data_IF_404986109274
#
_entry.id   IF_404986109274
#
_cell.length_a   1.000
_cell.length_b   1.000
_cell.length_c   1.000
_cell.angle_alpha   90.00
_cell.angle_beta   90.00
_cell.angle_gamma   90.00
#
_symmetry.space_group_name_H-M   'P 1'
#
loop_
_entity.id
_entity.type
_entity.pdbx_description
1 polymer ?
#
# COMPACT_ATOMS: atom_id res chain seq x y z
N UNK A 1 22.73 -10.86 -16.49
CA UNK A 1 22.72 -10.07 -15.11
C UNK A 1 22.54 -8.70 -15.79
N UNK A 2 21.58 -7.87 -15.31
CA UNK A 2 21.08 -6.80 -15.68
C UNK A 2 21.89 -5.60 -15.32
N UNK A 3 22.50 -6.17 -14.11
CA UNK A 3 22.84 -5.06 -13.18
C UNK A 3 24.49 -5.65 -12.95
N UNK A 4 25.60 -4.94 -13.03
CA UNK A 4 26.96 -6.06 -12.94
C UNK A 4 27.18 -5.88 -11.22
N UNK A 5 26.89 -4.87 -10.93
CA UNK A 5 27.05 -4.58 -9.33
C UNK A 5 25.96 -4.57 -8.67
N UNK A 6 24.83 -5.18 -9.34
CA UNK A 6 23.55 -5.19 -8.20
C UNK A 6 22.49 -4.27 -8.26
N UNK A 7 23.11 -3.31 -8.81
CA UNK A 7 22.64 -1.85 -8.50
C UNK A 7 22.53 -0.99 -9.63
N UNK A 8 21.80 0.09 -10.17
CA UNK A 8 22.33 1.10 -10.95
C UNK A 8 20.94 2.57 -10.74
N UNK A 9 21.83 3.11 -10.72
CA UNK A 9 21.11 4.03 -10.73
C UNK A 9 20.90 5.59 -11.47
N UNK A 10 19.63 5.93 -11.96
CA UNK A 10 19.51 6.97 -12.69
C UNK A 10 18.88 8.34 -12.41
N UNK A 11 19.78 9.42 -12.84
CA UNK A 11 19.03 10.66 -12.03
C UNK A 11 18.39 11.84 -13.07
N UNK A 12 17.44 11.99 -13.18
CA UNK A 12 16.47 12.96 -13.78
C UNK A 12 16.26 14.32 -13.41
N UNK A 13 16.00 15.35 -13.94
CA UNK A 13 15.97 16.81 -13.39
C UNK A 13 14.80 16.57 -11.90
N UNK A 14 13.85 16.02 -11.62
CA UNK A 14 13.36 16.25 -10.48
C UNK A 14 13.12 14.82 -9.38
N UNK A 15 13.36 13.84 -10.32
CA UNK A 15 13.61 12.13 -9.83
C UNK A 15 15.00 11.53 -10.16
N UNK A 16 15.10 10.67 -8.84
CA UNK A 16 15.68 9.65 -8.66
C UNK A 16 15.15 8.43 -9.27
N UNK A 17 15.86 7.13 -10.37
CA UNK A 17 15.36 6.08 -10.21
C UNK A 17 16.52 4.93 -10.17
N UNK A 18 16.17 3.89 -9.54
CA UNK A 18 16.95 3.14 -8.56
C UNK A 18 16.28 1.74 -9.23
N UNK A 19 17.37 0.74 -9.72
CA UNK A 19 17.29 -0.37 -10.14
C UNK A 19 17.84 -1.41 -8.93
N UNK A 20 17.06 -2.15 -8.69
CA UNK A 20 17.92 -3.94 -7.79
C UNK A 20 17.87 -4.76 -9.15
N UNK A 21 19.23 -5.42 -8.72
CA UNK A 21 18.83 -6.86 -9.16
C UNK A 21 17.75 -7.67 -8.56
N UNK A 22 17.03 -8.90 -8.83
CA UNK A 22 16.47 -9.93 -8.05
C UNK A 22 17.08 -10.32 -7.03
N UNK A 23 16.77 -10.54 -5.94
CA UNK A 23 17.34 -11.29 -4.81
C UNK A 23 18.57 -10.37 -4.31
N UNK A 24 19.21 -9.16 -4.63
CA UNK A 24 19.80 -7.86 -4.04
C UNK A 24 19.26 -7.75 -2.73
N UNK A 25 18.46 -7.08 -2.39
CA UNK A 25 17.28 -6.77 -2.09
C UNK A 25 16.43 -7.81 -0.88
N UNK A 26 16.85 -7.83 0.34
CA UNK A 26 16.21 -8.74 1.15
C UNK A 26 14.52 -8.78 1.15
N UNK A 27 14.04 -7.90 1.25
CA UNK A 27 12.31 -7.34 0.98
C UNK A 27 11.83 -7.44 -0.38
N UNK A 28 12.82 -8.04 -1.26
CA UNK A 28 12.24 -7.75 -2.83
C UNK A 28 11.99 -6.62 -3.57
N UNK A 29 12.87 -5.65 -2.64
CA UNK A 29 12.43 -4.31 -3.90
C UNK A 29 13.78 -4.43 -4.85
N UNK A 30 12.78 -4.27 -6.44
CA UNK A 30 13.10 -4.38 -8.06
C UNK A 30 14.04 -2.76 -8.42
N UNK A 31 12.74 -1.92 -7.76
CA UNK A 31 12.41 -0.54 -8.43
C UNK A 31 11.94 0.83 -7.39
N UNK A 32 12.98 1.61 -7.25
CA UNK A 32 12.50 2.77 -6.41
C UNK A 32 12.53 4.10 -7.42
N UNK A 33 11.44 4.80 -7.33
CA UNK A 33 11.77 5.88 -7.90
C UNK A 33 11.05 6.93 -6.95
N UNK A 34 12.17 7.96 -6.44
CA UNK A 34 11.66 9.48 -5.67
C UNK A 34 11.75 10.40 -6.38
N UNK A 35 10.86 11.43 -5.98
CA UNK A 35 10.18 12.56 -7.41
C UNK A 35 10.43 13.42 -6.19
N UNK A 36 10.93 14.54 -6.48
CA UNK A 36 11.45 15.85 -5.59
C UNK A 36 10.72 16.95 -5.95
N UNK A 37 10.62 18.00 -5.18
CA UNK A 37 10.23 19.40 -5.22
C UNK A 37 11.55 20.21 -4.80
N UNK A 38 11.94 21.51 -5.62
CA UNK A 38 12.92 21.96 -5.49
C UNK A 38 14.56 21.33 -5.05
N UNK A 39 14.59 20.18 -5.63
CA UNK A 39 15.83 19.36 -5.23
C UNK A 39 15.64 18.51 -3.96
N UNK A 40 14.78 19.10 -3.23
CA UNK A 40 15.28 18.74 -1.51
C UNK A 40 14.16 18.31 -1.03
N UNK A 41 13.10 18.65 -1.17
CA UNK A 41 11.80 17.75 -0.80
C UNK A 41 11.09 16.69 -1.21
N UNK A 42 10.98 15.67 -0.44
CA UNK A 42 9.97 14.29 -1.46
C UNK A 42 8.96 14.60 -1.68
N UNK A 43 8.07 14.52 -2.50
CA UNK A 43 7.01 14.75 -3.04
C UNK A 43 6.15 13.62 -2.89
N UNK A 44 6.88 12.31 -4.04
CA UNK A 44 6.31 10.84 -4.11
C UNK A 44 7.54 10.29 -3.57
N UNK A 45 7.25 8.49 -3.76
CA UNK A 45 8.27 7.63 -3.66
C UNK A 45 7.16 6.46 -4.29
N UNK A 46 7.33 5.67 -5.18
CA UNK A 46 7.18 4.62 -5.89
C UNK A 46 8.11 3.39 -5.58
N UNK A 47 7.99 2.39 -5.08
CA UNK A 47 8.24 1.19 -4.87
C UNK A 47 7.88 0.09 -5.33
N UNK A 48 8.81 -0.75 -6.09
CA UNK A 48 8.40 -1.79 -7.10
C UNK A 48 8.75 -2.93 -5.88
N UNK A 49 8.45 -3.94 -6.06
CA UNK A 49 8.61 -4.97 -5.10
C UNK A 49 8.67 -6.41 -6.03
N UNK A 50 9.29 -7.51 -5.88
CA UNK A 50 8.99 -8.83 -6.51
C UNK A 50 9.44 -10.00 -5.65
N UNK A 51 8.60 -11.28 -5.85
CA UNK A 51 9.12 -12.24 -5.01
C UNK A 51 8.86 -12.41 -3.34
N UNK A 52 8.09 -11.35 -3.22
CA UNK A 52 7.73 -11.50 -1.81
C UNK A 52 6.82 -12.50 -1.15
N UNK A 53 6.75 -12.90 -0.11
CA UNK A 53 5.99 -13.66 0.58
C UNK A 53 4.72 -13.63 0.85
N UNK A 54 4.24 -11.96 1.34
CA UNK A 54 3.30 -11.44 1.29
C UNK A 54 2.36 -11.33 0.02
N UNK A 55 2.85 -10.80 -1.26
CA UNK A 55 2.01 -10.62 -2.13
C UNK A 55 2.30 -9.02 -2.34
N UNK A 56 3.40 -8.21 -1.81
CA UNK A 56 2.95 -7.36 -2.05
C UNK A 56 4.09 -6.61 -3.09
N UNK A 57 3.50 -5.90 -4.15
CA UNK A 57 3.73 -5.76 -5.63
C UNK A 57 4.27 -4.34 -5.88
N UNK A 58 3.70 -3.01 -4.94
CA UNK A 58 3.74 -2.08 -5.06
C UNK A 58 3.65 -0.97 -3.74
N UNK A 59 4.57 -0.14 -3.83
CA UNK A 59 4.23 0.95 -2.39
C UNK A 59 4.18 2.23 -3.16
N UNK A 60 3.13 3.30 -2.99
CA UNK A 60 2.65 4.48 -3.49
C UNK A 60 2.77 5.23 -2.45
N UNK A 61 4.11 6.40 -2.43
CA UNK A 61 4.12 7.07 -0.51
C UNK A 61 3.89 8.60 -1.23
N UNK A 62 2.87 9.46 -0.93
CA UNK A 62 2.52 10.65 -1.25
C UNK A 62 2.89 11.24 0.05
N UNK A 63 3.93 12.39 -0.08
CA UNK A 63 4.13 13.29 0.76
C UNK A 63 3.60 14.83 0.58
N UNK A 64 2.87 15.03 1.93
CA UNK A 64 2.31 16.20 2.37
C UNK A 64 3.26 16.78 2.99
N UNK A 65 2.63 18.08 3.60
CA UNK A 65 2.65 19.21 4.81
C UNK A 65 2.87 18.43 6.34
N UNK A 66 1.20 18.16 5.71
CA UNK A 66 0.42 17.16 7.44
C UNK A 66 0.73 15.92 7.32
N UNK A 67 0.67 15.07 6.31
CA UNK A 67 0.50 13.53 6.49
C UNK A 67 1.17 12.75 5.33
N UNK A 68 2.10 11.72 5.57
CA UNK A 68 2.10 10.74 4.67
C UNK A 68 0.67 10.08 4.23
N UNK A 69 0.42 9.71 2.60
CA UNK A 69 -0.43 9.05 2.04
C UNK A 69 0.14 7.70 1.59
N UNK A 70 0.35 6.72 2.12
CA UNK A 70 0.77 5.60 1.66
C UNK A 70 -0.02 4.56 0.96
N UNK A 71 -0.17 3.91 -0.13
CA UNK A 71 -1.20 3.45 -0.57
C UNK A 71 -0.13 1.87 -1.35
N UNK A 72 -0.68 0.56 -0.36
CA UNK A 72 0.08 -0.74 -0.69
C UNK A 72 -0.86 -1.51 -1.32
N UNK A 73 -0.01 -2.06 -2.49
CA UNK A 73 -0.72 -3.23 -3.65
C UNK A 73 -0.34 -4.33 -3.80
N UNK A 74 -1.31 -5.41 -3.43
CA UNK A 74 -0.72 -6.72 -3.58
C UNK A 74 -1.38 -7.68 -4.80
N UNK A 75 -0.76 -8.27 -4.82
CA UNK A 75 -1.21 -9.32 -6.24
C UNK A 75 -2.14 -10.49 -5.11
N UNK A 76 -3.42 -11.16 -6.22
CA UNK A 76 -4.13 -12.26 -5.63
C UNK A 76 -3.00 -13.37 -5.23
N UNK A 77 -4.26 -14.44 -4.51
CA UNK A 77 -3.24 -15.43 -3.36
C UNK A 77 -3.13 -15.16 -2.47
N UNK A 78 -2.73 -14.03 -2.09
CA UNK A 78 -2.72 -13.89 -0.34
C UNK A 78 -4.15 -14.81 0.51
N UNK A 79 -3.92 -14.93 1.45
CA UNK A 79 -5.45 -15.32 2.57
C UNK A 79 -6.40 -15.21 2.76
N UNK A 80 -6.07 -13.88 2.95
CA UNK A 80 -6.79 -12.53 3.25
C UNK A 80 -7.30 -12.04 1.97
N UNK A 81 -6.87 -12.44 1.30
CA UNK A 81 -7.26 -11.35 0.04
C UNK A 81 -6.90 -9.90 0.15
N UNK A 82 -6.54 -9.17 0.50
CA UNK A 82 -6.14 -8.09 0.19
C UNK A 82 -5.71 -7.66 -0.85
N UNK A 83 -6.20 -6.48 -1.47
CA UNK A 83 -5.72 -6.10 -2.64
C UNK A 83 -4.89 -4.77 -2.32
N UNK A 84 -5.41 -4.09 -1.86
CA UNK A 84 -5.05 -2.70 -1.75
C UNK A 84 -5.20 -2.21 -0.14
N UNK A 85 -4.20 -1.70 0.51
CA UNK A 85 -4.21 -1.06 2.16
C UNK A 85 -3.96 0.37 1.59
N UNK A 86 -4.43 1.06 2.38
CA UNK A 86 -4.03 3.01 1.73
C UNK A 86 -4.35 3.39 3.45
N UNK A 87 -3.04 4.09 3.77
CA UNK A 87 -3.23 4.90 5.17
C UNK A 87 -2.69 5.75 5.29
N UNK A 88 -3.01 6.79 6.24
CA UNK A 88 -2.20 8.01 6.21
C UNK A 88 -1.94 7.84 7.35
N UNK A 89 -0.02 8.78 7.76
CA UNK A 89 0.60 8.92 8.60
C UNK A 89 1.24 7.55 9.09
N UNK A 90 1.71 6.93 9.92
CA UNK A 90 2.39 5.61 10.58
C UNK A 90 1.62 4.59 10.36
N UNK A 91 1.55 3.57 9.67
CA UNK A 91 1.34 1.74 9.77
C UNK A 91 1.22 1.60 11.07
N UNK A 92 1.61 2.09 11.83
CA UNK A 92 2.32 1.25 13.20
C UNK A 92 0.79 2.10 14.11
N UNK A 93 -0.14 2.99 13.88
CA UNK A 93 -0.33 4.18 14.96
C UNK A 93 -1.82 3.55 14.38
N UNK A 94 -2.38 3.21 15.90
CA UNK A 94 -3.91 2.57 15.91
C UNK A 94 -4.93 4.06 15.51
N UNK A 95 -4.51 5.00 15.78
CA UNK A 95 -5.26 6.05 15.10
C UNK A 95 -5.58 6.50 14.25
N UNK A 96 -4.74 5.62 13.06
CA UNK A 96 -4.58 6.09 11.80
C UNK A 96 -5.92 5.78 10.43
N UNK A 97 -5.98 6.80 9.45
CA UNK A 97 -7.25 6.74 8.95
C UNK A 97 -6.67 5.21 8.21
N UNK A 98 -7.46 4.24 7.62
CA UNK A 98 -7.01 3.01 7.16
C UNK A 98 -8.16 2.59 5.87
N UNK A 99 -7.54 2.63 4.50
CA UNK A 99 -8.76 1.97 3.60
C UNK A 99 -8.25 1.32 3.17
N UNK A 100 -9.25 -0.11 3.38
CA UNK A 100 -8.47 -1.34 2.95
C UNK A 100 -9.31 -2.08 1.47
N UNK A 101 -9.24 -2.47 0.50
CA UNK A 101 -9.78 -3.46 -0.46
C UNK A 101 -9.32 -4.69 -0.74
N UNK A 102 -10.32 -5.70 -0.60
CA UNK A 102 -10.17 -6.98 -1.10
C UNK A 102 -10.53 -7.44 -2.56
N UNK A 103 -10.07 -8.63 -2.87
CA UNK A 103 -10.34 -9.23 -3.74
C UNK A 103 -11.92 -9.61 -4.03
N UNK A 104 -12.59 -10.58 -4.83
CA UNK A 104 -14.04 -10.69 -4.49
C UNK A 104 -13.17 -12.50 -4.55
N UNK A 105 -13.55 -12.96 -3.34
CA UNK A 105 -13.96 -14.23 -3.19
C UNK A 105 -14.61 -15.28 -3.93
N UNK A 106 -15.57 -14.41 -3.46
CA UNK A 106 -17.33 -14.95 -3.34
C UNK A 106 -17.99 -13.56 -3.40
N UNK A 107 -19.78 -14.32 -4.19
CA UNK A 107 -20.45 -13.16 -4.38
C UNK A 107 -20.84 -11.92 -3.20
N UNK A 108 -20.94 -12.73 -2.09
CA UNK A 108 -21.14 -12.10 -0.73
C UNK A 108 -19.99 -12.00 0.26
N UNK A 109 -18.72 -11.47 -0.46
CA UNK A 109 -17.62 -11.13 0.01
C UNK A 109 -17.49 -9.70 0.70
N UNK A 110 -17.08 -9.52 1.57
CA UNK A 110 -16.33 -8.23 2.00
C UNK A 110 -15.57 -7.49 0.87
N UNK A 111 -15.92 -6.10 0.32
CA UNK A 111 -15.41 -5.55 -0.57
C UNK A 111 -14.57 -4.79 0.42
N UNK A 112 -15.03 -3.52 1.02
CA UNK A 112 -13.83 -2.59 1.47
C UNK A 112 -14.27 -2.56 3.27
N UNK A 113 -12.87 -2.14 3.82
CA UNK A 113 -12.79 -1.64 4.80
C UNK A 113 -12.40 -0.28 5.33
N UNK A 114 -13.33 0.60 6.16
CA UNK A 114 -12.91 1.94 6.03
C UNK A 114 -12.72 1.64 7.63
N UNK A 115 -11.42 2.05 8.23
CA UNK A 115 -11.02 2.26 9.66
C UNK A 115 -10.54 3.96 9.81
N UNK A 116 -10.95 3.98 10.50
CA UNK A 116 -10.81 5.61 11.41
C UNK A 116 -10.32 5.10 13.35
N UNK A 117 -9.90 6.47 14.10
CA UNK A 117 -9.83 5.94 15.48
C UNK A 117 -10.73 5.44 16.16
N UNK A 118 -11.93 5.82 15.71
CA UNK A 118 -13.10 5.51 16.79
C UNK A 118 -14.12 4.13 16.23
N UNK A 119 -14.09 3.94 15.13
CA UNK A 119 -14.84 3.06 14.10
C UNK A 119 -14.27 2.40 13.39
N UNK A 120 -14.96 1.46 13.05
CA UNK A 120 -14.30 0.70 11.24
C UNK A 120 -16.29 0.57 10.59
N UNK A 121 -16.17 0.81 8.86
CA UNK A 121 -17.12 0.62 8.31
C UNK A 121 -16.85 -0.38 7.65
N UNK A 122 -17.38 -1.27 7.54
CA UNK A 122 -16.94 -2.50 6.31
C UNK A 122 -18.36 -2.56 5.46
N UNK A 123 -18.10 -2.97 4.07
CA UNK A 123 -19.20 -3.22 2.83
C UNK A 123 -19.30 -4.50 2.38
N UNK A 124 -20.23 -4.41 1.91
CA UNK A 124 -19.97 -6.26 1.01
C UNK A 124 -20.98 -5.61 0.07
N UNK A 125 -20.09 -7.05 -1.02
CA UNK A 125 -20.91 -7.46 -2.50
C UNK A 125 -21.60 -8.23 -2.40
N UNK A 126 -23.23 -7.21 -2.74
CA UNK A 126 -24.45 -8.57 -3.55
C UNK A 126 -24.50 -9.76 -2.56
N UNK A 127 -24.91 -9.17 -1.01
CA UNK A 127 -24.92 -10.60 -0.21
C UNK A 127 -26.40 -10.75 -0.20
N UNK A 128 -26.87 -12.21 -0.45
CA UNK A 128 -28.35 -12.30 -0.47
C UNK A 128 -29.31 -11.92 0.86
N UNK A 129 -28.84 -11.62 1.94
CA UNK A 129 -29.40 -10.79 3.13
C UNK A 129 -29.51 -9.40 3.54
N UNK A 130 -29.23 -8.81 1.97
CA UNK A 130 -29.35 -7.44 1.45
C UNK A 130 -28.35 -6.77 2.84
N UNK A 131 -27.30 -7.78 3.14
CA UNK A 131 -26.25 -6.38 4.09
C UNK A 131 -25.32 -5.80 3.73
N UNK A 132 -25.78 -4.50 3.36
CA UNK A 132 -24.86 -3.85 2.14
C UNK A 132 -23.66 -3.53 2.86
N UNK A 133 -23.79 -2.78 3.95
CA UNK A 133 -22.74 -1.85 5.11
C UNK A 133 -22.58 -2.65 6.56
N UNK A 134 -21.50 -2.42 7.80
CA UNK A 134 -21.93 -2.07 8.84
C UNK A 134 -21.12 -1.37 9.66
N UNK A 135 -21.52 -0.59 10.42
CA UNK A 135 -20.66 0.19 11.32
C UNK A 135 -20.31 -0.67 12.61
N UNK A 136 -19.00 -0.51 13.17
CA UNK A 136 -18.30 -1.00 14.40
C UNK A 136 -18.29 0.37 15.29
N UNK A 137 -18.47 0.83 16.50
CA UNK A 137 -17.95 1.76 17.23
C UNK A 137 -17.22 0.98 18.24
N UNK A 138 -15.98 1.82 18.79
CA UNK A 138 -15.11 1.16 19.55
C UNK A 138 -15.58 1.86 21.11
N UNK A 139 -15.67 1.16 21.85
CA UNK A 139 -15.95 1.98 22.99
C UNK A 139 -14.64 2.00 23.53
N UNK A 140 -13.55 3.21 24.19
CA UNK A 140 -13.27 3.47 24.86
C UNK A 140 -12.96 3.35 26.65
N UNK A 141 -12.47 2.52 27.16
CA UNK A 141 -12.75 2.04 28.26
C UNK A 141 -11.61 2.28 29.03
#
# INVERSE_FOLDING_TARGET
>A
MLYPSGKKVVTYMNAIKEFYSDYIMPDGLIEKTTFFTEYVNKTFVTEIYKNRIDKLIRVETKYTTNENETVEYFISGRDDFLRTHMFFGDCNNIHTKRFVTFYNLRLDSMAELKIDENSFITTFNERSDLLFWRKCIFQQT
#
